data_IF_133962343134
#
_entry.id   IF_133962343134
#
_cell.length_a   1.000
_cell.length_b   1.000
_cell.length_c   1.000
_cell.angle_alpha   90.00
_cell.angle_beta   90.00
_cell.angle_gamma   90.00
#
_symmetry.space_group_name_H-M   'P 1'
#
loop_
_entity.id
_entity.type
_entity.pdbx_description
1 polymer ?
#
# COMPACT_ATOMS: atom_id res chain seq x y z
N UNK A 1 25.41 -22.67 -14.41
CA UNK A 1 25.71 -21.98 -13.41
C UNK A 1 26.73 -22.01 -12.84
N UNK A 2 28.18 -21.75 -12.48
CA UNK A 2 28.91 -22.88 -11.60
C UNK A 2 29.18 -22.18 -9.96
N UNK A 3 28.96 -22.93 -9.16
CA UNK A 3 28.79 -23.10 -7.64
C UNK A 3 29.30 -22.18 -7.19
N UNK A 4 29.33 -21.19 -6.84
CA UNK A 4 30.35 -19.94 -6.70
C UNK A 4 31.25 -20.54 -5.28
N UNK A 5 32.52 -19.65 -5.22
CA UNK A 5 33.88 -20.48 -4.78
C UNK A 5 33.93 -20.12 -3.35
N UNK A 6 32.92 -19.65 -2.88
CA UNK A 6 33.51 -19.36 -1.36
C UNK A 6 32.39 -20.16 -0.58
N UNK A 7 31.43 -21.38 -1.36
CA UNK A 7 30.31 -22.07 -1.13
C UNK A 7 31.04 -23.40 -0.70
N UNK A 8 31.00 -24.20 0.01
CA UNK A 8 30.87 -25.77 0.18
C UNK A 8 30.06 -26.71 -0.32
N UNK A 9 28.64 -25.97 -0.54
CA UNK A 9 27.38 -27.09 -1.05
C UNK A 9 26.51 -25.64 -1.40
N UNK A 10 25.51 -26.03 -2.19
CA UNK A 10 24.70 -24.65 -2.89
C UNK A 10 24.18 -25.20 -4.56
N UNK A 11 23.00 -25.21 -4.74
CA UNK A 11 22.58 -25.81 -6.09
C UNK A 11 22.27 -24.67 -6.43
N UNK A 12 21.97 -24.23 -7.85
CA UNK A 12 21.30 -23.13 -8.29
C UNK A 12 19.35 -23.64 -8.07
N UNK A 13 19.16 -22.77 -8.11
CA UNK A 13 17.83 -22.30 -7.55
C UNK A 13 16.78 -22.79 -8.43
N UNK A 14 15.01 -24.01 -8.60
CA UNK A 14 14.95 -24.96 -9.52
C UNK A 14 13.45 -24.18 -9.65
N UNK A 15 13.11 -24.34 -11.17
CA UNK A 15 11.52 -24.32 -10.99
C UNK A 15 10.78 -25.97 -10.62
N UNK A 16 11.54 -26.84 -10.90
CA UNK A 16 11.14 -28.08 -10.35
C UNK A 16 11.85 -28.44 -9.46
N UNK A 17 12.13 -28.41 -8.25
CA UNK A 17 12.88 -28.56 -6.83
C UNK A 17 12.43 -30.23 -6.79
N UNK A 18 13.78 -31.04 -6.11
CA UNK A 18 13.29 -32.13 -5.71
C UNK A 18 14.32 -32.28 -4.53
N UNK A 19 12.91 -31.93 -3.99
CA UNK A 19 12.77 -32.00 -2.64
C UNK A 19 11.47 -33.23 -2.05
N UNK A 20 11.77 -32.87 -0.59
CA UNK A 20 11.02 -34.18 -0.23
C UNK A 20 9.47 -33.11 0.09
N UNK A 21 8.76 -33.70 -0.59
CA UNK A 21 7.17 -33.60 0.13
C UNK A 21 6.80 -32.96 1.45
N UNK A 22 7.19 -32.94 2.43
CA UNK A 22 7.57 -32.00 3.59
C UNK A 22 7.97 -30.49 3.74
N UNK A 23 9.04 -30.97 2.89
CA UNK A 23 9.76 -29.41 2.41
C UNK A 23 8.89 -27.91 1.69
N UNK A 24 7.74 -27.93 2.10
CA UNK A 24 7.01 -26.78 1.11
C UNK A 24 7.71 -26.01 1.12
N UNK A 25 7.94 -25.16 1.97
CA UNK A 25 8.92 -23.58 2.02
C UNK A 25 10.04 -23.91 1.70
N UNK A 26 10.57 -24.91 1.66
CA UNK A 26 12.52 -25.03 0.65
C UNK A 26 11.64 -24.98 -1.02
N UNK A 27 10.46 -25.62 -0.96
CA UNK A 27 10.19 -26.03 -2.65
C UNK A 27 9.90 -24.86 -3.38
N UNK A 28 8.57 -24.26 -2.20
CA UNK A 28 8.03 -22.41 -2.86
C UNK A 28 9.29 -21.93 -2.24
N UNK A 29 10.45 -21.27 -2.27
CA UNK A 29 11.26 -20.77 -2.32
C UNK A 29 11.98 -21.01 -3.21
N UNK A 30 12.46 -22.31 -4.13
CA UNK A 30 13.31 -22.64 -4.99
C UNK A 30 12.97 -22.55 -5.96
N UNK A 31 11.12 -22.36 -5.94
CA UNK A 31 10.65 -21.86 -7.17
C UNK A 31 10.50 -20.47 -7.52
N UNK A 32 10.86 -19.60 -6.49
CA UNK A 32 10.47 -18.35 -6.88
C UNK A 32 11.78 -17.85 -6.88
N UNK A 33 12.91 -18.06 -6.24
CA UNK A 33 14.04 -17.66 -6.31
C UNK A 33 14.55 -18.01 -7.81
N UNK A 34 14.14 -19.35 -8.26
CA UNK A 34 14.35 -19.59 -9.75
C UNK A 34 13.42 -18.69 -11.04
N UNK A 35 12.49 -18.20 -10.81
CA UNK A 35 12.11 -17.99 -11.43
C UNK A 35 12.00 -15.77 -11.05
N UNK A 36 12.85 -15.59 -10.17
CA UNK A 36 13.60 -14.06 -9.85
C UNK A 36 14.49 -14.06 -10.95
N UNK A 37 15.47 -15.49 -10.89
CA UNK A 37 16.59 -15.56 -11.69
C UNK A 37 16.21 -15.49 -13.58
N UNK A 38 15.28 -16.17 -13.85
CA UNK A 38 14.98 -16.25 -15.24
C UNK A 38 13.77 -15.23 -15.76
N UNK A 39 12.61 -14.52 -15.40
CA UNK A 39 12.11 -13.70 -15.96
C UNK A 39 12.55 -12.21 -15.28
N UNK A 40 12.94 -11.54 -16.10
CA UNK A 40 13.93 -10.06 -16.44
C UNK A 40 13.04 -9.52 -15.76
N UNK A 41 11.83 -9.29 -15.98
CA UNK A 41 11.15 -8.07 -15.63
C UNK A 41 10.83 -8.20 -13.95
N UNK A 42 10.33 -9.76 -13.50
CA UNK A 42 9.78 -9.96 -12.20
C UNK A 42 11.38 -9.86 -11.59
N UNK A 43 12.35 -10.46 -11.79
CA UNK A 43 13.37 -10.37 -11.23
C UNK A 43 13.62 -8.73 -10.72
N UNK A 44 13.86 -7.89 -11.91
CA UNK A 44 13.96 -6.40 -12.22
C UNK A 44 12.73 -5.99 -10.50
N UNK A 45 11.45 -6.27 -10.91
CA UNK A 45 11.01 -5.17 -9.71
C UNK A 45 11.26 -5.53 -8.36
N UNK A 46 11.29 -7.21 -8.42
CA UNK A 46 11.12 -7.46 -7.25
C UNK A 46 12.82 -7.26 -6.41
N UNK A 47 13.77 -6.53 -7.04
CA UNK A 47 15.07 -6.07 -6.84
C UNK A 47 15.53 -4.79 -6.44
N UNK A 48 14.18 -4.04 -7.12
CA UNK A 48 13.83 -2.59 -7.33
C UNK A 48 13.39 -1.66 -6.14
N UNK A 49 12.58 -3.20 -5.02
CA UNK A 49 12.00 -3.13 -3.97
C UNK A 49 12.97 -2.49 -2.99
N UNK A 50 14.17 -3.43 -3.11
CA UNK A 50 14.95 -3.48 -2.57
C UNK A 50 16.48 -2.23 -2.51
N UNK A 51 15.70 -1.60 -3.58
CA UNK A 51 17.03 -0.01 -3.99
C UNK A 51 17.68 -0.36 -4.97
N UNK A 52 17.72 -1.91 -5.57
CA UNK A 52 18.61 -2.17 -6.48
C UNK A 52 18.45 -2.64 -7.59
N UNK A 53 19.20 -1.48 -8.83
CA UNK A 53 19.26 -1.28 -10.25
C UNK A 53 19.32 -2.85 -10.56
N UNK A 54 18.07 -3.04 -11.41
CA UNK A 54 18.41 -4.12 -12.66
C UNK A 54 18.58 -3.61 -13.72
N UNK A 55 20.08 -3.49 -14.73
CA UNK A 55 19.90 -3.07 -16.27
C UNK A 55 20.11 -4.35 -17.21
N UNK A 56 20.79 -4.07 -18.28
CA UNK A 56 20.58 -4.77 -19.21
C UNK A 56 21.48 -5.87 -18.97
N UNK A 57 22.73 -5.41 -18.45
CA UNK A 57 23.72 -6.79 -18.17
C UNK A 57 24.05 -7.19 -16.84
N UNK A 58 23.08 -6.44 -15.86
CA UNK A 58 23.03 -7.06 -14.39
C UNK A 58 22.40 -8.32 -14.58
N UNK A 59 23.16 -9.79 -14.13
CA UNK A 59 23.22 -11.16 -13.74
C UNK A 59 22.23 -11.05 -12.82
N UNK A 60 20.91 -11.80 -12.44
CA UNK A 60 20.48 -12.61 -11.40
C UNK A 60 20.75 -14.02 -11.13
N UNK A 61 21.48 -14.44 -10.09
CA UNK A 61 22.22 -15.79 -10.10
C UNK A 61 20.79 -15.77 -8.11
N UNK A 62 20.28 -16.99 -8.88
CA UNK A 62 20.09 -17.31 -7.27
C UNK A 62 20.26 -19.09 -6.49
N UNK A 63 20.53 -19.52 -5.62
CA UNK A 63 21.15 -20.49 -4.87
C UNK A 63 19.99 -21.17 -3.66
N UNK A 64 19.97 -22.39 -3.67
CA UNK A 64 19.46 -22.80 -2.41
C UNK A 64 20.14 -24.39 -1.75
N UNK A 65 20.08 -24.88 -0.43
CA UNK A 65 20.97 -25.52 -0.13
C UNK A 65 22.36 -25.29 0.17
N UNK A 66 22.14 -23.45 0.33
CA UNK A 66 23.64 -22.86 0.72
C UNK A 66 24.63 -23.43 1.93
N UNK A 67 25.95 -24.18 1.83
CA UNK A 67 26.63 -24.08 2.89
C UNK A 67 28.13 -23.34 2.79
N UNK A 68 28.65 -22.41 3.37
CA UNK A 68 29.67 -21.49 3.36
C UNK A 68 31.06 -22.44 3.84
N UNK A 69 31.96 -22.15 2.96
CA UNK A 69 33.37 -22.82 3.37
C UNK A 69 33.96 -22.98 4.96
N UNK A 70 33.89 -21.46 5.27
CA UNK A 70 34.22 -21.31 6.84
C UNK A 70 33.48 -21.61 7.92
N UNK A 71 32.31 -22.83 7.87
CA UNK A 71 30.67 -22.45 8.65
C UNK A 71 30.97 -24.23 9.31
N UNK A 72 30.98 -24.16 10.36
CA UNK A 72 30.23 -25.48 11.02
C UNK A 72 28.96 -25.26 10.91
N UNK A 73 28.04 -24.92 10.28
CA UNK A 73 26.81 -24.46 10.31
C UNK A 73 26.07 -25.92 11.14
N UNK A 74 25.43 -25.85 11.93
CA UNK A 74 24.07 -26.67 12.37
C UNK A 74 23.13 -27.14 11.48
N UNK A 75 22.64 -28.14 10.68
CA UNK A 75 22.10 -28.27 9.66
C UNK A 75 20.46 -27.23 10.29
N UNK A 76 20.13 -26.96 10.98
CA UNK A 76 19.37 -26.25 11.55
C UNK A 76 19.30 -24.54 11.59
N UNK A 77 20.61 -24.36 11.19
CA UNK A 77 20.88 -22.60 11.25
C UNK A 77 21.75 -22.73 9.56
N UNK A 78 21.28 -23.32 8.56
CA UNK A 78 20.96 -22.99 6.71
C UNK A 78 20.22 -21.96 6.32
N UNK A 79 20.81 -20.96 5.71
CA UNK A 79 19.65 -20.38 5.10
C UNK A 79 18.99 -20.92 3.92
N UNK A 80 17.55 -20.84 3.42
CA UNK A 80 16.35 -20.94 2.67
C UNK A 80 17.40 -20.69 1.06
N UNK A 81 18.17 -19.71 0.79
CA UNK A 81 18.91 -19.36 -0.29
C UNK A 81 19.76 -18.46 -0.14
N UNK A 82 19.99 -18.02 -1.25
CA UNK A 82 20.93 -16.98 -1.78
C UNK A 82 20.63 -16.16 -3.31
N UNK A 83 20.86 -15.09 -2.98
CA UNK A 83 20.55 -14.07 -4.33
C UNK A 83 22.03 -13.63 -4.57
N UNK A 84 22.22 -13.14 -5.47
CA UNK A 84 23.49 -12.88 -6.46
C UNK A 84 23.25 -12.09 -7.62
N UNK A 85 23.42 -10.31 -7.28
CA UNK A 85 23.27 -9.22 -8.36
C UNK A 85 24.77 -9.30 -8.97
N UNK A 86 24.65 -9.43 -9.86
CA UNK A 86 26.49 -9.02 -10.88
C UNK A 86 26.29 -8.38 -11.74
N UNK A 87 26.52 -6.67 -11.99
CA UNK A 87 27.02 -5.77 -12.28
C UNK A 87 28.14 -5.20 -13.18
N UNK A 88 28.77 -6.30 -14.16
CA UNK A 88 30.14 -6.36 -14.54
C UNK A 88 31.24 -6.65 -13.21
N UNK A 89 31.87 -5.90 -12.50
CA UNK A 89 33.01 -6.29 -11.28
C UNK A 89 32.15 -6.27 -10.16
N UNK A 90 30.96 -5.56 -9.86
CA UNK A 90 30.46 -5.06 -8.95
C UNK A 90 29.58 -6.84 -8.05
N UNK A 91 29.65 -6.84 -6.90
CA UNK A 91 28.59 -7.99 -6.66
C UNK A 91 27.72 -7.44 -5.71
N UNK A 92 26.40 -7.83 -5.27
CA UNK A 92 25.70 -7.60 -4.20
C UNK A 92 25.10 -9.03 -3.92
N UNK A 93 25.30 -9.41 -2.86
CA UNK A 93 24.32 -10.55 -2.32
C UNK A 93 23.67 -10.56 -1.50
N UNK A 94 22.66 -11.57 -1.03
CA UNK A 94 21.74 -10.91 -0.13
C UNK A 94 21.06 -12.38 0.43
N UNK A 95 21.44 -13.00 1.80
CA UNK A 95 20.56 -14.38 2.30
C UNK A 95 19.39 -14.39 2.09
N UNK A 96 18.66 -15.07 2.25
CA UNK A 96 16.92 -15.42 2.00
C UNK A 96 17.25 -16.39 3.56
N UNK A 97 15.82 -16.21 3.60
CA UNK A 97 15.18 -17.03 4.81
C UNK A 97 13.39 -16.53 4.31
N UNK A 98 12.72 -18.03 4.39
CA UNK A 98 11.23 -17.94 3.89
C UNK A 98 10.49 -18.97 5.07
N UNK A 99 9.31 -18.13 5.34
CA UNK A 99 8.20 -19.51 5.84
C UNK A 99 6.66 -18.92 5.58
N UNK A 100 6.49 -20.32 5.25
CA UNK A 100 5.28 -20.43 4.47
C UNK A 100 3.67 -21.11 5.77
N UNK A 101 2.49 -21.00 5.09
CA UNK A 101 1.31 -21.42 5.95
C UNK A 101 1.26 -20.15 7.32
N UNK A 102 1.57 -21.07 8.63
CA UNK A 102 1.15 -20.65 9.80
C UNK A 102 2.81 -20.23 10.91
N UNK A 103 3.77 -20.65 9.85
CA UNK A 103 5.31 -20.06 10.41
C UNK A 103 5.62 -18.85 10.61
N UNK A 104 6.02 -18.47 11.43
CA UNK A 104 6.27 -17.06 11.82
C UNK A 104 7.79 -16.80 11.96
N UNK A 105 8.10 -15.77 11.37
CA UNK A 105 9.89 -15.10 11.46
C UNK A 105 10.21 -15.05 12.72
N UNK A 106 11.39 -15.63 13.18
CA UNK A 106 12.19 -15.63 14.77
C UNK A 106 13.20 -14.25 14.55
N UNK A 107 12.90 -13.64 15.39
CA UNK A 107 14.36 -12.48 15.42
C UNK A 107 15.90 -13.02 15.67
N UNK A 108 16.01 -14.33 16.62
CA UNK A 108 17.00 -14.79 17.14
C UNK A 108 17.43 -15.39 15.71
N UNK A 109 16.51 -16.04 14.73
CA UNK A 109 16.77 -16.79 13.41
C UNK A 109 17.62 -15.69 12.39
N UNK A 110 17.02 -14.85 12.52
CA UNK A 110 17.49 -13.49 11.69
C UNK A 110 18.53 -12.61 11.87
N UNK A 111 19.17 -12.70 13.52
CA UNK A 111 20.33 -11.88 13.77
C UNK A 111 21.31 -13.10 13.34
N UNK A 112 21.33 -14.52 13.45
CA UNK A 112 22.08 -15.62 12.94
C UNK A 112 22.27 -15.42 11.79
N UNK A 113 21.34 -15.19 10.99
CA UNK A 113 21.98 -14.64 9.06
C UNK A 113 22.67 -13.37 9.64
N UNK A 114 22.71 -12.85 9.94
CA UNK A 114 23.19 -11.55 10.31
C UNK A 114 24.36 -11.63 10.38
N UNK A 115 24.84 -12.42 11.23
CA UNK A 115 26.40 -12.52 11.84
C UNK A 115 26.73 -13.48 10.91
N UNK A 116 26.19 -14.57 10.37
CA UNK A 116 26.54 -15.31 8.50
C UNK A 116 27.20 -14.04 7.63
N UNK A 117 26.23 -13.26 7.85
CA UNK A 117 25.68 -12.21 6.49
C UNK A 117 27.24 -11.34 6.81
N UNK A 118 27.69 -10.78 7.96
CA UNK A 118 28.60 -10.10 8.25
C UNK A 118 30.09 -10.92 7.87
N UNK A 119 30.54 -12.29 8.54
CA UNK A 119 31.16 -13.03 7.89
C UNK A 119 31.62 -13.08 6.82
N UNK A 120 30.78 -13.39 6.18
CA UNK A 120 30.71 -13.94 4.53
C UNK A 120 31.37 -12.47 3.76
N UNK A 121 31.05 -11.02 4.21
CA UNK A 121 30.69 -10.34 3.27
C UNK A 121 29.21 -9.88 2.59
N UNK A 122 28.50 -10.64 3.18
CA UNK A 122 27.24 -10.69 2.31
C UNK A 122 26.59 -8.75 3.06
N UNK A 123 25.90 -8.80 1.82
CA UNK A 123 25.14 -7.36 1.55
C UNK A 123 23.98 -7.03 2.35
N UNK A 124 23.20 -8.15 2.73
CA UNK A 124 21.71 -7.95 3.48
C UNK A 124 20.93 -9.41 3.58
N UNK A 125 20.08 -9.27 4.55
CA UNK A 125 19.24 -10.84 4.59
C UNK A 125 17.84 -10.35 4.11
N UNK A 126 17.15 -10.90 3.20
CA UNK A 126 15.78 -11.16 2.60
C UNK A 126 15.05 -11.96 3.77
N UNK A 127 13.69 -11.62 4.02
CA UNK A 127 12.91 -12.48 4.55
C UNK A 127 11.95 -12.45 3.80
N UNK A 128 10.83 -13.62 4.24
CA UNK A 128 10.30 -13.85 2.87
C UNK A 128 8.93 -14.54 4.01
N UNK A 129 7.26 -14.09 4.05
CA UNK A 129 6.91 -15.00 4.96
C UNK A 129 5.04 -14.18 4.65
N UNK A 130 4.31 -14.82 5.42
CA UNK A 130 2.73 -14.32 4.82
C UNK A 130 2.64 -13.03 6.06
N UNK A 131 3.83 -12.34 6.71
CA UNK A 131 3.70 -10.79 7.51
C UNK A 131 3.58 -9.98 6.43
N UNK A 132 3.00 -8.86 6.90
CA UNK A 132 3.32 -7.91 5.97
C UNK A 132 3.66 -6.78 6.52
N UNK A 133 4.73 -5.69 5.80
CA UNK A 133 5.48 -4.68 6.06
C UNK A 133 5.20 -3.07 5.01
N UNK A 134 4.99 -2.09 5.91
CA UNK A 134 4.69 -0.82 4.87
C UNK A 134 5.75 -0.76 3.85
N UNK A 135 6.89 -1.28 4.12
CA UNK A 135 8.04 -0.84 3.11
C UNK A 135 9.34 -2.23 3.41
N UNK A 136 9.58 -2.81 2.40
CA UNK A 136 10.31 -3.82 2.42
C UNK A 136 11.46 -3.66 3.24
N UNK A 137 11.62 -2.18 3.57
CA UNK A 137 13.18 -2.00 4.67
C UNK A 137 12.59 -1.61 5.87
N UNK A 138 11.17 -2.02 6.50
CA UNK A 138 10.48 -1.98 7.79
C UNK A 138 10.29 -3.22 7.59
N UNK A 139 10.90 -4.08 8.67
CA UNK A 139 10.81 -5.66 8.87
C UNK A 139 9.88 -5.82 9.87
N UNK A 140 8.62 -6.76 9.79
CA UNK A 140 7.19 -6.71 10.39
C UNK A 140 7.78 -7.07 11.99
N UNK A 141 8.87 -7.38 12.32
CA UNK A 141 9.36 -7.89 13.77
C UNK A 141 10.31 -6.69 14.00
N UNK A 142 9.95 -6.03 15.67
CA UNK A 142 10.37 -4.37 15.87
C UNK A 142 11.66 -5.20 16.41
N UNK A 143 12.13 -6.16 16.69
CA UNK A 143 12.95 -6.86 17.64
C UNK A 143 14.39 -6.57 16.24
N UNK A 144 14.19 -6.76 15.33
CA UNK A 144 14.75 -6.71 13.80
C UNK A 144 15.17 -5.28 13.41
N UNK A 145 14.28 -4.46 13.91
CA UNK A 145 13.99 -3.07 13.48
C UNK A 145 14.93 -2.68 14.14
N UNK A 146 15.03 -2.62 15.89
CA UNK A 146 15.67 -2.03 17.07
C UNK A 146 17.24 -2.80 16.67
N UNK A 147 17.80 -4.17 16.03
CA UNK A 147 18.87 -4.23 15.71
C UNK A 147 19.79 -3.24 15.37
N UNK A 148 21.17 -3.72 16.56
CA UNK A 148 22.47 -3.00 16.82
C UNK A 148 23.21 -3.41 14.95
N UNK A 149 22.88 -4.46 14.35
CA UNK A 149 23.71 -4.85 13.36
C UNK A 149 23.57 -4.03 11.97
N UNK A 150 24.82 -4.03 11.29
CA UNK A 150 24.81 -3.23 10.28
C UNK A 150 24.33 -3.83 8.99
N UNK A 151 24.53 -4.81 8.94
CA UNK A 151 23.68 -5.57 8.02
C UNK A 151 21.96 -5.79 7.90
N UNK A 152 21.74 -4.42 6.86
CA UNK A 152 20.47 -4.34 6.44
C UNK A 152 19.38 -5.74 6.50
N UNK A 153 18.09 -5.81 6.54
CA UNK A 153 17.20 -6.82 6.71
C UNK A 153 16.03 -6.29 5.83
N UNK A 154 15.45 -6.32 4.87
CA UNK A 154 14.53 -6.66 3.75
C UNK A 154 13.72 -7.82 3.96
N UNK A 155 11.91 -7.15 3.54
CA UNK A 155 11.02 -8.45 3.91
C UNK A 155 10.24 -8.21 2.68
N UNK A 156 10.25 -9.40 2.13
CA UNK A 156 8.66 -9.43 1.49
C UNK A 156 7.71 -10.16 1.71
N UNK A 157 6.70 -9.40 1.60
CA UNK A 157 5.16 -10.95 2.14
C UNK A 157 5.40 -11.76 0.71
N UNK A 158 4.56 -12.97 0.72
CA UNK A 158 4.04 -13.41 -0.15
C UNK A 158 3.38 -13.05 -1.21
N UNK A 159 2.21 -12.59 -0.35
CA UNK A 159 1.31 -11.79 -1.29
C UNK A 159 2.14 -10.51 -1.96
N UNK A 160 3.29 -9.95 -1.53
CA UNK A 160 3.59 -8.79 -2.51
C UNK A 160 4.26 -9.46 -3.84
N UNK A 161 5.36 -10.46 -3.22
CA UNK A 161 5.50 -11.34 -4.91
C UNK A 161 4.16 -12.22 -5.69
N UNK A 162 3.29 -12.48 -5.18
CA UNK A 162 2.22 -12.74 -5.78
C UNK A 162 1.58 -11.42 -6.67
N UNK A 163 1.69 -10.63 -6.25
CA UNK A 163 0.72 -9.47 -6.77
C UNK A 163 1.77 -8.40 -7.80
N UNK A 164 3.14 -8.26 -7.76
CA UNK A 164 3.99 -8.51 -8.62
C UNK A 164 3.95 -9.19 -9.65
N UNK A 165 3.84 -10.38 -9.45
CA UNK A 165 3.55 -11.34 -10.88
C UNK A 165 2.18 -11.28 -11.51
N UNK A 166 1.20 -10.70 -10.96
CA UNK A 166 0.08 -10.95 -11.65
C UNK A 166 -0.32 -9.63 -12.29
N UNK A 167 0.20 -7.76 -11.51
CA UNK A 167 0.73 -6.57 -12.14
C UNK A 167 1.41 -6.97 -13.29
N UNK A 168 2.20 -7.76 -13.51
CA UNK A 168 3.12 -7.94 -14.75
C UNK A 168 2.06 -8.64 -15.83
N UNK A 169 1.73 -9.61 -15.57
CA UNK A 169 1.26 -10.16 -16.45
C UNK A 169 -0.16 -9.68 -16.98
N UNK A 170 -1.14 -9.00 -16.25
CA UNK A 170 -2.08 -7.98 -16.77
C UNK A 170 -1.84 -7.06 -17.32
N UNK A 171 -0.69 -5.84 -17.22
CA UNK A 171 -0.35 -5.20 -18.01
C UNK A 171 0.63 -5.14 -19.23
N UNK A 172 0.93 -7.27 -19.48
CA UNK A 172 1.60 -7.06 -20.70
C UNK A 172 2.78 -7.21 -20.19
N UNK A 173 3.65 -6.59 -19.29
CA UNK A 173 5.05 -6.09 -18.91
C UNK A 173 5.73 -7.07 -19.31
N UNK A 174 5.91 -8.69 -19.44
CA UNK A 174 7.10 -9.41 -19.66
C UNK A 174 6.86 -9.18 -21.10
N UNK A 175 8.09 -8.95 -21.95
CA UNK A 175 8.25 -8.86 -23.11
C UNK A 175 8.59 -10.50 -23.94
N UNK A 176 9.38 -11.05 -23.63
CA UNK A 176 9.34 -12.57 -23.96
C UNK A 176 8.24 -13.94 -23.50
N UNK A 177 7.57 -14.42 -24.40
CA UNK A 177 6.78 -15.46 -24.52
C UNK A 177 7.18 -16.81 -23.23
N UNK A 178 7.92 -17.06 -23.39
CA UNK A 178 8.42 -18.10 -22.65
C UNK A 178 8.62 -17.74 -21.05
N UNK A 179 8.89 -16.68 -20.77
CA UNK A 179 9.26 -16.21 -19.19
C UNK A 179 7.28 -15.33 -19.12
N UNK A 180 6.53 -15.25 -19.86
CA UNK A 180 5.84 -14.92 -19.52
C UNK A 180 4.82 -16.30 -19.30
N UNK A 181 4.70 -17.18 -19.53
CA UNK A 181 4.27 -18.59 -20.16
C UNK A 181 4.51 -19.06 -17.84
N UNK A 182 6.03 -19.09 -18.23
CA UNK A 182 6.73 -18.88 -16.79
C UNK A 182 6.25 -17.98 -15.38
N UNK A 183 5.91 -17.28 -15.65
CA UNK A 183 5.10 -16.27 -14.56
C UNK A 183 3.99 -16.98 -14.54
N UNK A 184 2.73 -16.96 -15.59
CA UNK A 184 1.82 -17.51 -15.37
C UNK A 184 1.70 -18.86 -14.51
N UNK A 185 2.84 -19.87 -14.48
CA UNK A 185 2.89 -20.96 -13.98
C UNK A 185 2.98 -20.99 -12.71
N UNK A 186 4.02 -19.58 -12.12
CA UNK A 186 4.46 -19.39 -10.80
C UNK A 186 3.06 -19.13 -10.60
N UNK A 187 2.35 -18.06 -11.04
CA UNK A 187 1.34 -17.26 -10.33
C UNK A 187 0.19 -18.16 -9.77
N UNK A 188 -0.13 -19.44 -10.91
CA UNK A 188 -1.03 -20.75 -10.48
C UNK A 188 -0.25 -21.34 -9.37
N UNK A 189 0.71 -21.41 -9.34
CA UNK A 189 1.66 -21.96 -8.13
C UNK A 189 1.16 -21.70 -6.85
N UNK A 190 1.26 -20.19 -6.93
CA UNK A 190 1.44 -19.12 -5.13
C UNK A 190 0.29 -18.78 -5.10
N UNK A 191 -1.09 -18.87 -6.31
CA UNK A 191 -2.44 -19.53 -5.86
C UNK A 191 -3.07 -20.59 -5.05
N UNK A 192 -2.59 -21.90 -5.29
CA UNK A 192 -3.26 -22.91 -4.71
C UNK A 192 -2.93 -22.75 -2.83
N UNK A 193 -3.61 -23.26 -2.92
CA UNK A 193 -3.94 -23.37 -1.08
C UNK A 193 -2.73 -24.88 -0.58
N UNK A 194 -1.60 -25.25 -1.06
CA UNK A 194 -0.76 -26.16 -0.89
C UNK A 194 0.32 -25.31 -0.52
N UNK A 195 0.61 -24.11 -1.09
CA UNK A 195 1.87 -23.07 -1.09
C UNK A 195 1.87 -22.44 0.02
N UNK A 196 0.36 -22.18 0.99
CA UNK A 196 0.35 -21.88 2.27
C UNK A 196 0.68 -20.40 2.07
N UNK A 197 0.52 -20.14 1.15
CA UNK A 197 -0.06 -18.18 1.10
C UNK A 197 -0.55 -17.58 1.48
N UNK A 198 -0.99 -16.71 2.40
CA UNK A 198 -2.30 -16.24 2.65
C UNK A 198 -2.16 -14.75 2.47
N UNK A 199 -3.35 -13.87 2.66
CA UNK A 199 -3.59 -12.29 2.70
C UNK A 199 -3.75 -12.39 4.53
N UNK A 200 -3.32 -11.06 5.21
CA UNK A 200 -3.60 -11.03 6.74
C UNK A 200 -5.31 -11.24 6.82
N UNK A 201 -5.34 -12.06 7.59
CA UNK A 201 -7.24 -12.95 7.92
C UNK A 201 -7.57 -12.20 9.19
N UNK A 202 -6.85 -11.73 10.06
CA UNK A 202 -7.18 -11.24 11.97
C UNK A 202 -5.96 -10.33 12.30
N UNK A 203 -7.24 -9.98 12.97
CA UNK A 203 -6.66 -8.83 14.12
C UNK A 203 -6.14 -9.82 15.54
N UNK A 204 -4.89 -8.93 16.02
CA UNK A 204 -4.68 -9.46 17.33
C UNK A 204 -5.59 -9.26 18.32
N UNK A 205 -5.19 -10.80 18.97
CA UNK A 205 -6.13 -10.56 20.36
C UNK A 205 -6.71 -8.82 21.23
N UNK A 206 -5.79 -7.78 21.54
CA UNK A 206 -5.78 -7.01 22.03
C UNK A 206 -6.72 -6.29 21.33
N UNK A 207 -6.87 -6.62 19.89
CA UNK A 207 -8.19 -5.69 19.00
C UNK A 207 -9.32 -5.96 20.46
N UNK A 208 -9.57 -6.76 20.55
CA UNK A 208 -11.31 -7.07 21.23
C UNK A 208 -10.54 -6.16 22.52
N UNK A 209 -9.57 -6.22 23.24
CA UNK A 209 -9.20 -5.21 24.27
C UNK A 209 -9.39 -3.98 24.00
N UNK A 210 -9.21 -2.98 23.10
CA UNK A 210 -9.08 -1.81 22.95
C UNK A 210 -10.41 -1.56 22.43
N UNK A 211 -11.47 -2.52 22.22
CA UNK A 211 -12.50 -2.63 21.58
C UNK A 211 -13.88 -1.94 22.95
N UNK A 212 -13.12 -2.94 24.00
CA UNK A 212 -13.59 -3.28 25.28
C UNK A 212 -13.44 -1.79 25.75
N UNK A 213 -12.16 -1.14 25.92
CA UNK A 213 -11.86 -0.42 26.61
C UNK A 213 -12.59 1.34 26.04
N UNK A 214 -12.67 1.20 25.32
CA UNK A 214 -13.14 2.32 24.37
C UNK A 214 -15.19 2.34 24.55
N UNK A 215 -15.55 1.48 24.26
CA UNK A 215 -16.52 1.04 24.79
C UNK A 215 -17.45 1.36 26.08
N UNK A 216 -16.39 1.17 27.15
CA UNK A 216 -16.81 1.38 28.07
C UNK A 216 -16.28 2.78 29.07
N UNK A 217 -16.03 3.65 27.48
CA UNK A 217 -15.97 4.99 28.05
C UNK A 217 -14.55 5.38 28.40
N UNK A 218 -13.53 4.26 28.70
CA UNK A 218 -12.08 4.40 28.81
C UNK A 218 -11.57 5.25 27.80
N UNK A 219 -10.04 5.77 28.60
CA UNK A 219 -8.82 6.32 27.79
C UNK A 219 -7.53 5.22 27.30
N UNK A 220 -7.35 5.26 26.13
CA UNK A 220 -6.01 4.53 25.61
C UNK A 220 -5.10 5.11 26.55
N UNK A 221 -4.46 4.61 26.84
CA UNK A 221 -3.17 4.69 27.66
C UNK A 221 -1.96 5.43 26.55
N UNK A 222 -1.37 6.27 26.76
CA UNK A 222 0.22 6.62 26.11
C UNK A 222 1.44 5.79 25.42
N UNK A 223 0.73 5.06 26.29
CA UNK A 223 2.29 3.96 26.10
C UNK A 223 2.05 2.59 26.32
N UNK A 224 0.23 2.54 25.64
CA UNK A 224 -0.18 0.83 25.48
C UNK A 224 0.57 0.03 24.82
N UNK A 225 0.72 -1.22 25.04
CA UNK A 225 1.18 -2.08 24.36
C UNK A 225 0.29 -2.69 23.63
N UNK A 226 -1.14 -2.99 23.88
CA UNK A 226 -2.20 -3.28 22.98
C UNK A 226 -2.08 -2.32 22.11
N UNK A 227 -2.48 -1.17 22.02
CA UNK A 227 -2.73 -0.19 21.17
C UNK A 227 -1.40 -0.28 19.85
N UNK A 228 -0.35 -0.66 20.59
CA UNK A 228 1.12 -0.88 19.60
C UNK A 228 0.54 -1.98 18.94
N UNK A 229 0.38 -3.34 19.24
CA UNK A 229 0.00 -4.57 18.84
C UNK A 229 -1.12 -4.23 17.80
N UNK A 230 -2.09 -3.46 18.12
CA UNK A 230 -3.02 -3.08 17.06
C UNK A 230 -2.98 -2.08 16.14
N UNK A 231 -1.68 -1.24 16.23
CA UNK A 231 -1.17 -0.53 14.93
C UNK A 231 -0.24 -1.48 14.14
N UNK A 232 0.40 -2.13 14.48
CA UNK A 232 1.25 -2.99 14.05
C UNK A 232 0.19 -3.89 13.03
N UNK A 233 -0.71 -4.65 13.73
CA UNK A 233 -1.96 -5.38 12.47
C UNK A 233 -2.23 -4.17 11.87
N UNK A 234 -2.97 -3.59 11.86
CA UNK A 234 -3.31 -2.75 11.44
C UNK A 234 -2.68 -2.04 10.03
N UNK A 235 -1.62 -1.83 10.40
CA UNK A 235 -0.47 -1.47 8.92
C UNK A 235 -0.17 -2.58 8.12
N UNK A 236 -0.04 -3.71 8.89
CA UNK A 236 -0.49 -5.05 8.14
C UNK A 236 -1.35 -5.58 6.83
N UNK A 237 -3.00 -5.05 7.84
CA UNK A 237 -4.51 -4.68 6.90
C UNK A 237 -3.91 -4.14 5.74
N UNK A 238 -3.77 -2.66 6.24
CA UNK A 238 -3.06 -1.68 5.22
C UNK A 238 -2.45 -1.88 3.96
N UNK A 239 -1.60 -2.87 4.00
CA UNK A 239 -0.91 -3.23 3.06
C UNK A 239 -1.52 -3.97 2.24
N UNK A 240 -1.68 -5.12 2.86
CA UNK A 240 -2.86 -5.78 1.89
C UNK A 240 -3.90 -5.82 1.34
N UNK A 241 -4.70 -4.48 2.31
CA UNK A 241 -5.77 -3.82 1.05
C UNK A 241 -5.06 -3.26 0.15
N UNK A 242 -3.80 -2.74 0.15
CA UNK A 242 -3.44 -2.06 -1.04
C UNK A 242 -3.20 -3.22 -2.03
N UNK A 243 -2.54 -4.28 -1.56
CA UNK A 243 -2.35 -5.46 -2.37
C UNK A 243 -3.58 -5.62 -3.60
N UNK A 244 -4.46 -6.03 -2.75
CA UNK A 244 -6.28 -6.29 -2.89
C UNK A 244 -6.63 -5.29 -4.50
N UNK A 245 -6.50 -4.40 -3.70
CA UNK A 245 -6.68 -2.84 -5.07
C UNK A 245 -5.66 -3.16 -5.89
N UNK A 246 -4.67 -3.20 -5.87
CA UNK A 246 -3.49 -3.42 -6.62
C UNK A 246 -3.77 -4.60 -7.93
N UNK A 247 -4.39 -5.31 -7.36
CA UNK A 247 -4.37 -6.85 -8.70
C UNK A 247 -6.27 -6.48 -9.05
N UNK A 248 -7.13 -5.62 -7.98
CA UNK A 248 -8.34 -5.83 -8.98
C UNK A 248 -8.14 -4.45 -9.61
N UNK A 249 -7.60 -3.45 -9.75
CA UNK A 249 -7.40 -2.16 -10.64
C UNK A 249 -6.62 -2.23 -11.73
N UNK A 250 -5.32 -3.13 -11.83
CA UNK A 250 -4.16 -3.74 -12.36
C UNK A 250 -3.11 -2.33 -12.33
N UNK A 251 -3.72 -1.40 -11.08
CA UNK A 251 -2.77 -0.65 -10.82
C UNK A 251 -1.62 -0.66 -9.57
N UNK A 252 -0.87 0.17 -9.76
CA UNK A 252 -0.24 0.01 -8.18
C UNK A 252 -0.35 0.93 -7.41
N UNK A 253 -1.34 0.47 -6.63
CA UNK A 253 -2.17 1.20 -5.45
C UNK A 253 -0.93 0.92 -4.05
N UNK A 254 -0.91 1.88 -3.09
CA UNK A 254 0.16 2.21 -2.18
C UNK A 254 -0.35 2.80 -1.05
N UNK A 255 -0.15 2.42 0.48
CA UNK A 255 0.29 3.58 1.27
C UNK A 255 0.56 4.82 1.18
N UNK A 256 -0.25 6.08 1.43
CA UNK A 256 -0.05 7.57 1.33
C UNK A 256 0.29 7.76 2.87
N UNK A 257 1.88 7.85 2.58
CA UNK A 257 2.12 8.03 4.51
C UNK A 257 2.76 9.58 4.20
N UNK A 258 2.76 10.39 5.38
CA UNK A 258 3.41 11.63 5.44
C UNK A 258 4.92 11.24 5.47
N UNK A 259 5.78 12.29 4.97
CA UNK A 259 7.06 12.27 4.72
C UNK A 259 7.65 12.42 5.67
N UNK A 260 7.06 12.59 7.11
CA UNK A 260 8.02 12.23 8.12
C UNK A 260 8.00 10.51 8.86
N UNK A 261 6.64 10.13 8.31
CA UNK A 261 6.74 8.54 8.71
C UNK A 261 7.26 7.63 7.43
N UNK A 262 7.85 8.22 6.54
CA UNK A 262 8.31 7.04 5.57
C UNK A 262 9.61 6.32 5.92
N UNK A 263 10.41 7.13 7.06
CA UNK A 263 11.72 6.63 7.20
C UNK A 263 11.91 6.44 8.39
N UNK A 264 10.86 6.65 9.55
CA UNK A 264 10.74 7.03 10.76
C UNK A 264 9.50 5.92 11.13
N UNK A 265 9.59 4.74 11.56
CA UNK A 265 8.20 4.00 11.98
C UNK A 265 8.30 4.06 13.35
N UNK A 266 8.87 4.71 14.27
CA UNK A 266 8.64 5.25 15.17
C UNK A 266 8.17 6.30 16.11
N UNK A 267 8.24 7.54 14.92
CA UNK A 267 7.62 8.64 15.07
C UNK A 267 6.39 8.31 14.59
N UNK A 268 5.90 8.12 13.24
CA UNK A 268 4.53 7.25 12.75
C UNK A 268 3.59 6.28 14.29
N UNK A 269 4.64 5.58 14.42
CA UNK A 269 3.78 5.29 15.69
C UNK A 269 3.45 5.62 16.82
N UNK A 270 4.20 6.44 17.06
CA UNK A 270 4.16 7.75 18.44
C UNK A 270 2.78 8.38 18.20
N UNK A 271 2.53 8.94 16.41
CA UNK A 271 1.47 9.90 16.00
C UNK A 271 0.28 9.21 15.92
N UNK A 272 0.21 8.07 15.69
CA UNK A 272 -0.67 7.23 15.48
C UNK A 272 -1.47 6.78 16.47
N UNK A 273 -0.59 6.64 17.62
CA UNK A 273 -1.27 6.41 19.56
C UNK A 273 -1.68 7.62 19.35
N UNK A 274 -1.43 8.68 19.16
CA UNK A 274 -2.11 9.73 19.70
C UNK A 274 -3.04 10.06 18.33
N UNK A 275 -3.66 9.77 17.65
CA UNK A 275 -4.55 9.91 16.91
C UNK A 275 -5.50 9.10 17.23
N UNK A 276 -4.89 7.63 17.87
CA UNK A 276 -6.21 6.60 18.34
C UNK A 276 -6.51 6.30 19.70
N UNK A 277 -5.73 7.67 20.48
CA UNK A 277 -6.28 8.27 21.67
C UNK A 277 -7.41 9.27 21.86
N UNK A 278 -6.90 9.85 20.50
CA UNK A 278 -8.14 11.03 21.09
C UNK A 278 -9.06 11.27 20.44
N UNK A 279 -9.30 10.50 19.30
CA UNK A 279 -10.44 10.19 18.47
C UNK A 279 -11.20 8.63 18.35
N UNK A 280 -10.49 7.60 19.19
CA UNK A 280 -10.82 6.19 18.94
C UNK A 280 -10.83 5.78 17.57
N UNK A 281 -9.82 6.35 16.66
CA UNK A 281 -10.19 5.70 15.28
C UNK A 281 -8.38 4.86 14.62
N UNK A 282 -8.55 4.07 13.88
CA UNK A 282 -7.25 3.85 12.85
C UNK A 282 -7.46 4.21 11.62
N UNK A 283 -6.55 5.17 10.73
CA UNK A 283 -6.91 5.64 9.56
C UNK A 283 -6.02 4.90 8.99
N UNK A 284 -6.19 5.26 7.31
CA UNK A 284 -5.17 4.89 6.32
C UNK A 284 -5.79 5.99 5.14
N UNK A 285 -4.09 6.01 4.32
CA UNK A 285 -4.82 6.83 2.80
C UNK A 285 -4.02 5.55 1.92
N UNK A 286 -4.95 5.47 1.27
CA UNK A 286 -4.77 4.42 0.21
C UNK A 286 -4.35 6.02 -1.30
N UNK A 287 -2.96 5.41 -2.10
CA UNK A 287 -2.94 6.39 -3.27
C UNK A 287 -3.02 5.00 -4.29
N UNK A 288 -4.43 5.20 -5.68
CA UNK A 288 -4.46 5.15 -6.51
C UNK A 288 -4.20 5.74 -7.50
N UNK A 289 -3.41 5.18 -8.38
CA UNK A 289 -3.23 5.99 -9.69
C UNK A 289 -4.10 6.47 -10.47
N UNK A 290 -3.68 7.55 -10.87
CA UNK A 290 -4.98 8.12 -11.76
C UNK A 290 -6.00 8.49 -11.29
N UNK A 291 -6.37 7.88 -9.93
CA UNK A 291 -8.00 8.70 -9.12
C UNK A 291 -7.82 9.77 -9.08
N UNK A 292 -9.65 10.23 -9.30
CA UNK A 292 -9.53 11.68 -8.63
C UNK A 292 -9.38 12.56 -7.35
N UNK A 293 -9.04 11.61 -6.17
CA UNK A 293 -8.16 11.77 -5.10
C UNK A 293 -8.07 10.79 -4.42
N UNK A 294 -6.86 10.69 -3.39
CA UNK A 294 -6.62 9.37 -2.68
C UNK A 294 -8.12 8.66 -1.98
N UNK A 295 -7.94 7.51 -0.95
CA UNK A 295 -8.79 6.95 -0.61
C UNK A 295 -9.11 6.77 0.46
N UNK A 296 -9.51 7.54 1.67
CA UNK A 296 -8.76 7.44 2.99
C UNK A 296 -9.89 6.24 3.49
N UNK A 297 -9.34 5.44 4.54
CA UNK A 297 -10.52 4.72 5.33
C UNK A 297 -10.03 4.46 6.47
N UNK A 298 -11.38 4.61 7.44
CA UNK A 298 -11.37 5.06 8.95
C UNK A 298 -12.51 3.48 9.41
N UNK A 299 -11.36 3.13 10.30
CA UNK A 299 -12.12 2.09 11.56
C UNK A 299 -12.15 3.00 12.67
N UNK A 300 -13.24 3.65 12.67
CA UNK A 300 -14.02 4.08 13.94
C UNK A 300 -14.75 3.14 15.11
N UNK A 301 -13.56 2.33 16.33
CA UNK A 301 -13.82 1.98 17.40
C UNK A 301 -15.18 2.56 18.43
N UNK A 302 -15.64 3.94 18.28
CA UNK A 302 -16.33 3.91 19.11
C UNK A 302 -17.59 4.17 18.65
N UNK A 303 -17.79 3.92 17.23
CA UNK A 303 -19.42 3.86 16.18
C UNK A 303 -19.35 2.44 16.16
N UNK A 304 -17.85 1.59 15.84
CA UNK A 304 -17.62 -0.01 15.43
C UNK A 304 -18.32 0.33 13.77
N UNK A 305 -17.95 1.41 12.94
CA UNK A 305 -18.16 2.06 12.12
C UNK A 305 -16.78 1.83 11.10
N UNK A 306 -16.91 1.07 9.95
CA UNK A 306 -15.78 1.79 8.67
C UNK A 306 -16.60 2.67 7.85
N UNK A 307 -16.11 3.73 7.66
CA UNK A 307 -15.53 4.43 6.47
C UNK A 307 -14.50 4.59 5.59
N UNK A 308 -15.18 4.84 4.34
CA UNK A 308 -14.21 4.58 3.03
C UNK A 308 -14.84 5.63 2.42
N UNK A 309 -13.68 6.58 2.00
CA UNK A 309 -14.31 8.08 1.50
C UNK A 309 -13.10 8.46 0.20
N UNK A 310 -13.49 9.39 -0.61
CA UNK A 310 -12.69 10.23 -1.01
C UNK A 310 -13.28 12.00 -0.91
N UNK A 311 -12.08 12.89 -0.90
CA UNK A 311 -12.30 14.53 -1.22
C UNK A 311 -12.42 14.93 -1.76
N UNK A 312 -12.62 15.45 -2.63
CA UNK A 312 -12.25 16.40 -4.12
C UNK A 312 -12.79 18.01 -3.78
N UNK A 313 -11.82 18.37 -4.57
CA UNK A 313 -12.24 20.17 -4.59
C UNK A 313 -13.06 20.46 -5.60
N UNK A 314 -14.16 21.53 -5.23
CA UNK A 314 -15.39 21.55 -5.86
C UNK A 314 -15.00 22.52 -6.78
N UNK A 315 -15.70 22.97 -7.76
CA UNK A 315 -15.41 23.08 -9.17
C UNK A 315 -15.68 25.06 -8.80
N UNK A 316 -14.63 25.43 -9.20
CA UNK A 316 -14.37 27.00 -8.64
C UNK A 316 -15.25 27.92 -10.21
N UNK A 317 -15.26 27.48 -11.15
CA UNK A 317 -16.14 27.89 -12.61
C UNK A 317 -17.75 27.82 -12.09
N UNK A 318 -18.29 27.39 -10.60
CA UNK A 318 -19.61 27.30 -9.95
C UNK A 318 -19.72 28.52 -9.31
N UNK A 319 -20.84 29.20 -9.28
CA UNK A 319 -21.26 30.14 -8.17
C UNK A 319 -21.87 29.92 -7.26
N UNK A 320 -23.09 29.26 -7.19
CA UNK A 320 -23.36 28.12 -6.51
C UNK A 320 -22.99 26.99 -5.48
N UNK A 321 -23.09 26.31 -4.24
CA UNK A 321 -23.27 25.41 -3.91
C UNK A 321 -24.02 24.15 -4.19
N UNK A 322 -25.25 24.67 -4.73
CA UNK A 322 -26.03 23.64 -5.36
C UNK A 322 -25.55 23.28 -6.81
N UNK A 323 -24.96 23.88 -7.73
CA UNK A 323 -24.40 23.80 -8.98
C UNK A 323 -23.19 23.30 -8.71
N UNK A 324 -21.87 23.06 -7.63
CA UNK A 324 -21.08 22.82 -7.08
C UNK A 324 -21.33 21.07 -6.62
N UNK A 325 -22.64 20.80 -5.93
CA UNK A 325 -23.17 19.30 -5.80
C UNK A 325 -23.34 18.46 -6.99
N UNK A 326 -24.63 19.51 -7.81
CA UNK A 326 -24.83 18.78 -8.97
C UNK A 326 -23.92 18.12 -9.81
N UNK A 327 -22.34 18.53 -10.15
CA UNK A 327 -21.43 18.37 -10.47
C UNK A 327 -20.77 17.07 -10.11
N UNK A 328 -21.09 17.34 -8.55
CA UNK A 328 -20.58 15.56 -8.07
C UNK A 328 -21.59 14.68 -8.21
N UNK A 329 -22.95 15.18 -7.92
CA UNK A 329 -24.06 14.05 -7.94
C UNK A 329 -23.98 13.09 -9.69
N UNK A 330 -23.62 14.11 -10.46
CA UNK A 330 -23.77 13.31 -11.70
C UNK A 330 -23.08 12.56 -11.84
N UNK A 331 -21.49 12.43 -10.93
CA UNK A 331 -20.71 11.30 -11.02
C UNK A 331 -20.95 9.91 -10.36
N UNK A 332 -21.84 10.24 -9.10
CA UNK A 332 -22.00 9.36 -8.70
C UNK A 332 -23.53 8.56 -9.25
N UNK A 333 -23.31 7.08 -9.75
CA UNK A 333 -24.35 6.46 -10.63
C UNK A 333 -24.93 5.24 -9.90
N UNK A 334 -25.05 5.20 -8.51
CA UNK A 334 -25.26 4.13 -7.71
C UNK A 334 -26.63 4.34 -7.19
N UNK A 335 -26.97 3.01 -7.28
CA UNK A 335 -28.63 2.91 -6.65
C UNK A 335 -28.29 3.77 -4.85
N UNK A 336 -29.51 4.69 -5.08
CA UNK A 336 -29.44 5.16 -3.17
C UNK A 336 -28.74 4.79 -2.05
N UNK A 337 -27.81 4.24 -1.85
CA UNK A 337 -27.19 3.82 -0.33
C UNK A 337 -27.71 4.63 1.00
N UNK A 338 -28.52 4.00 1.77
CA UNK A 338 -28.74 5.01 3.15
C UNK A 338 -27.42 5.27 3.77
N UNK A 339 -26.49 4.51 4.14
CA UNK A 339 -24.83 4.06 4.25
C UNK A 339 -24.01 5.51 3.13
N UNK A 340 -24.28 5.65 2.18
CA UNK A 340 -23.64 6.89 1.82
C UNK A 340 -23.67 8.10 2.21
N UNK A 341 -22.82 9.02 2.45
CA UNK A 341 -23.55 10.37 2.71
C UNK A 341 -21.92 11.55 1.97
N UNK A 342 -22.26 12.75 2.29
CA UNK A 342 -21.71 13.38 1.48
C UNK A 342 -21.33 14.89 2.66
N UNK A 343 -20.23 15.24 3.09
CA UNK A 343 -19.94 16.18 4.06
C UNK A 343 -19.55 17.07 3.15
N UNK A 344 -19.79 18.49 3.08
CA UNK A 344 -19.54 19.96 2.32
C UNK A 344 -18.74 20.46 3.24
N UNK A 345 -17.25 20.77 2.89
CA UNK A 345 -16.43 21.43 3.54
C UNK A 345 -17.01 23.17 3.31
N UNK A 346 -16.54 23.83 4.12
CA UNK A 346 -17.23 25.91 4.16
C UNK A 346 -16.06 26.65 4.34
N UNK A 347 -15.74 27.80 3.83
CA UNK A 347 -14.46 28.33 3.84
C UNK A 347 -14.36 28.68 5.48
N UNK A 348 -13.34 28.82 6.06
CA UNK A 348 -12.91 29.89 7.20
C UNK A 348 -12.92 29.10 8.24
N UNK A 349 -13.49 29.19 9.37
CA UNK A 349 -13.64 28.26 10.71
C UNK A 349 -15.48 27.54 10.76
N UNK A 350 -15.78 27.83 9.75
CA UNK A 350 -17.66 27.15 9.50
C UNK A 350 -17.71 25.92 9.33
N UNK A 351 -18.14 25.42 10.25
CA UNK A 351 -18.31 23.64 10.43
C UNK A 351 -19.27 23.14 8.63
N UNK A 352 -18.64 22.05 8.91
CA UNK A 352 -18.75 21.48 7.96
C UNK A 352 -20.19 20.60 7.89
N UNK A 353 -20.91 20.53 6.68
CA UNK A 353 -22.18 20.28 6.86
C UNK A 353 -22.27 18.69 6.08
N UNK A 354 -23.18 17.89 7.05
CA UNK A 354 -23.22 16.06 6.36
C UNK A 354 -24.75 15.94 5.68
N UNK A 355 -24.90 14.96 5.05
CA UNK A 355 -26.37 14.68 4.37
C UNK A 355 -26.03 13.61 4.06
N UNK A 356 -27.22 12.81 3.99
CA UNK A 356 -26.96 11.29 3.27
C UNK A 356 -27.11 11.36 1.73
N UNK A 357 -26.76 10.94 0.91
CA UNK A 357 -26.57 10.42 -0.79
C UNK A 357 -27.85 10.56 -1.25
N UNK A 358 -29.01 9.77 -0.76
CA UNK A 358 -30.33 9.82 -0.94
C UNK A 358 -31.01 10.91 -0.26
N UNK A 359 -30.98 12.22 0.48
CA UNK A 359 -31.45 13.32 0.82
C UNK A 359 -30.85 14.25 -0.27
N UNK A 360 -29.84 14.06 -0.80
CA UNK A 360 -29.25 15.47 -1.53
C UNK A 360 -29.71 15.05 -2.97
N UNK A 361 -30.19 13.60 -3.52
CA UNK A 361 -30.83 13.49 -4.87
C UNK A 361 -31.89 13.94 -4.40
N UNK A 362 -32.85 13.98 -3.47
CA UNK A 362 -33.98 14.30 -3.66
C UNK A 362 -34.39 15.48 -3.46
N UNK A 363 -33.10 16.21 -2.94
CA UNK A 363 -33.69 17.80 -2.84
C UNK A 363 -32.34 18.45 -2.84
N UNK A 364 -31.47 18.85 -3.51
CA UNK A 364 -29.87 19.10 -3.52
C UNK A 364 -30.30 20.81 -2.90
N UNK A 365 -31.45 21.54 -2.50
CA UNK A 365 -31.26 23.12 -1.87
C UNK A 365 -30.98 22.69 -0.70
N UNK A 366 -31.42 21.12 -0.06
CA UNK A 366 -30.41 20.95 1.40
C UNK A 366 -29.28 21.56 1.26
N UNK A 367 -28.20 21.22 0.91
CA UNK A 367 -26.85 21.93 1.19
C UNK A 367 -26.83 23.34 1.23
N UNK A 368 -27.60 24.01 0.95
CA UNK A 368 -27.25 25.50 1.33
C UNK A 368 -27.75 26.01 2.67
N UNK A 369 -28.80 24.83 3.16
CA UNK A 369 -29.49 25.26 4.28
C UNK A 369 -28.31 25.92 5.59
N UNK A 370 -28.45 26.96 5.97
CA UNK A 370 -28.09 27.72 7.22
C UNK A 370 -26.63 28.20 6.63
N UNK A 371 -26.31 28.19 5.11
CA UNK A 371 -25.38 28.52 4.53
C UNK A 371 -25.04 29.71 3.77
N UNK A 372 -26.29 30.51 3.93
CA UNK A 372 -26.01 31.84 3.12
C UNK A 372 -24.83 32.57 2.91
N UNK A 373 -24.50 32.88 1.69
CA UNK A 373 -23.26 33.62 1.47
C UNK A 373 -22.51 33.07 1.06
N UNK A 374 -22.12 31.16 1.71
CA UNK A 374 -21.20 30.71 1.56
C UNK A 374 -20.78 30.23 0.26
N UNK A 375 -19.47 29.36 -0.24
CA UNK A 375 -19.65 28.88 -1.30
C UNK A 375 -18.74 27.16 -1.00
N UNK A 376 -18.82 26.32 -0.75
CA UNK A 376 -18.80 25.41 -0.42
C UNK A 376 -17.17 24.90 -1.36
N UNK A 377 -16.21 24.77 -0.50
CA UNK A 377 -15.30 24.81 -1.04
C UNK A 377 -14.37 23.22 -1.48
N UNK A 378 -14.40 22.24 -0.93
CA UNK A 378 -14.40 20.85 -1.32
C UNK A 378 -15.77 19.90 -0.55
N UNK A 379 -15.63 18.28 -0.92
CA UNK A 379 -16.67 17.61 -0.58
C UNK A 379 -15.79 16.29 -0.24
N UNK A 380 -16.54 15.37 0.53
CA UNK A 380 -15.88 14.27 1.13
C UNK A 380 -17.06 13.41 1.02
N UNK A 381 -16.83 12.45 0.27
CA UNK A 381 -17.87 11.20 0.00
C UNK A 381 -17.43 9.60 0.40
N UNK A 382 -18.14 9.42 1.36
CA UNK A 382 -17.78 8.62 1.84
C UNK A 382 -18.67 7.10 2.15
N UNK A 383 -18.64 6.43 2.39
CA UNK A 383 -19.42 5.11 2.76
C UNK A 383 -19.50 4.83 4.50
N UNK A 384 -20.30 4.68 5.41
CA UNK A 384 -19.88 4.30 6.54
C UNK A 384 -21.06 3.33 6.73
N UNK A 385 -20.36 1.94 7.10
CA UNK A 385 -20.68 1.06 7.53
C UNK A 385 -20.24 0.45 8.40
N UNK A 386 -21.87 0.30 9.58
CA UNK A 386 -21.81 -0.12 10.52
C UNK A 386 -21.90 -1.45 10.86
N UNK A 387 -20.61 -2.24 11.91
CA UNK A 387 -20.64 -3.37 11.16
C UNK A 387 -21.28 -4.23 13.07
N UNK A 388 -21.21 -3.02 13.67
CA UNK A 388 -21.92 -3.73 15.34
C UNK A 388 -20.91 -4.73 16.06
N UNK A 389 -21.61 -6.02 16.75
CA UNK A 389 -20.56 -6.84 16.82
C UNK A 389 -19.38 -7.73 16.04
N UNK A 390 -19.56 -7.64 14.82
CA UNK A 390 -18.77 -7.77 13.75
C UNK A 390 -17.36 -7.32 13.75
N UNK A 391 -17.27 -5.81 14.54
CA UNK A 391 -16.46 -4.63 14.35
C UNK A 391 -15.35 -5.36 15.26
N UNK A 392 -15.97 -5.85 16.68
CA UNK A 392 -14.73 -6.73 17.22
C UNK A 392 -14.44 -7.94 17.26
N UNK A 393 -14.81 -8.52 16.24
CA UNK A 393 -14.18 -10.14 15.88
C UNK A 393 -12.95 -9.56 14.79
N UNK A 394 -12.14 -10.42 15.77
CA UNK A 394 -10.35 -10.55 14.71
C UNK A 394 -10.89 -10.80 13.60
N UNK A 395 -11.94 -11.82 12.92
CA UNK A 395 -11.48 -12.43 11.72
C UNK A 395 -12.76 -11.43 10.56
N UNK A 396 -13.64 -11.13 11.42
CA UNK A 396 -14.94 -10.92 10.47
C UNK A 396 -14.55 -9.37 10.34
N UNK A 397 -14.20 -8.30 10.99
CA UNK A 397 -13.67 -7.48 11.33
C UNK A 397 -12.20 -7.07 9.85
N UNK A 398 -11.61 -8.18 9.44
CA UNK A 398 -10.86 -7.90 8.25
C UNK A 398 -11.73 -8.56 6.87
N UNK A 399 -12.42 -9.58 7.02
CA UNK A 399 -13.39 -9.33 6.40
C UNK A 399 -14.47 -7.87 5.42
N UNK A 400 -14.84 -7.45 6.50
CA UNK A 400 -15.99 -6.88 6.23
C UNK A 400 -14.84 -5.43 5.82
N UNK A 401 -13.73 -5.18 6.18
CA UNK A 401 -12.24 -3.85 5.42
C UNK A 401 -12.81 -4.67 3.63
N UNK A 402 -11.85 -5.74 4.09
CA UNK A 402 -11.75 -6.18 2.43
C UNK A 402 -12.97 -6.17 1.65
N UNK A 403 -14.24 -6.44 2.16
CA UNK A 403 -15.51 -6.17 1.24
C UNK A 403 -15.86 -4.66 0.87
N UNK A 404 -15.78 -3.96 1.93
CA UNK A 404 -15.91 -2.65 1.80
C UNK A 404 -15.06 -1.69 1.06
N UNK A 405 -14.33 -1.83 1.50
CA UNK A 405 -12.94 -0.92 0.90
C UNK A 405 -13.10 -0.78 -1.13
N UNK A 406 -12.59 -1.61 -1.38
CA UNK A 406 -12.71 -2.21 -3.03
C UNK A 406 -14.61 -1.79 -3.63
N UNK A 407 -15.84 -2.43 -2.67
CA UNK A 407 -17.28 -2.13 -3.10
C UNK A 407 -17.46 -0.67 -3.02
N UNK A 408 -16.82 0.08 -1.99
CA UNK A 408 -16.59 1.98 -2.27
C UNK A 408 -16.22 2.23 -3.41
N UNK A 409 -14.64 1.79 -3.49
CA UNK A 409 -13.96 2.54 -4.80
C UNK A 409 -14.34 1.94 -6.09
N UNK A 410 -15.18 0.67 -6.19
CA UNK A 410 -15.29 0.16 -7.61
C UNK A 410 -17.04 0.97 -7.74
N UNK A 411 -17.87 1.02 -7.10
CA UNK A 411 -19.23 1.89 -6.97
C UNK A 411 -19.27 3.38 -6.95
N UNK A 412 -18.42 4.03 -6.12
CA UNK A 412 -18.58 5.87 -6.17
C UNK A 412 -16.82 5.81 -6.96
N UNK A 413 -15.42 5.59 -6.46
CA UNK A 413 -14.36 6.37 -5.95
C UNK A 413 -14.09 6.16 -7.66
N UNK A 414 -13.97 4.98 -8.63
CA UNK A 414 -13.50 5.13 -10.11
C UNK A 414 -13.95 5.78 -10.83
N UNK A 415 -15.82 6.02 -10.60
CA UNK A 415 -16.22 7.29 -11.48
C UNK A 415 -16.10 9.07 -10.66
N UNK A 416 -15.60 8.86 -9.91
CA UNK A 416 -15.28 10.42 -9.70
C UNK A 416 -14.15 10.86 -10.68
N UNK A 417 -13.98 12.24 -10.77
CA UNK A 417 -12.92 13.17 -11.70
C UNK A 417 -12.78 14.26 -11.03
N UNK A 418 -11.45 14.08 -10.30
CA UNK A 418 -10.95 15.82 -10.60
C UNK A 418 -11.61 17.27 -11.17
N UNK A 419 -11.95 17.82 -10.57
CA UNK A 419 -12.37 18.92 -11.39
C UNK A 419 -10.75 20.00 -11.41
N UNK A 420 -10.72 20.48 -12.87
CA UNK A 420 -9.99 21.33 -13.21
C UNK A 420 -9.80 22.23 -14.24
N UNK A 421 -9.04 23.15 -13.56
CA UNK A 421 -9.13 24.44 -14.09
C UNK A 421 -8.98 25.03 -15.43
N UNK A 422 -9.97 25.20 -16.10
CA UNK A 422 -9.95 24.95 -17.97
C UNK A 422 -8.95 25.89 -18.20
N UNK A 423 -7.98 25.68 -19.66
CA UNK A 423 -6.89 25.83 -19.98
C UNK A 423 -6.97 27.56 -20.31
N UNK A 424 -6.48 28.29 -20.04
CA UNK A 424 -6.70 30.20 -20.59
C UNK A 424 -6.46 30.22 -22.00
N UNK A 425 -7.57 30.51 -22.23
CA UNK A 425 -8.15 30.74 -24.13
C UNK A 425 -7.27 32.68 -24.38
N UNK A 426 -6.79 32.78 -25.45
CA UNK A 426 -6.42 33.86 -25.84
C UNK A 426 -7.71 34.65 -25.88
N UNK A 427 -7.74 35.52 -25.59
CA UNK A 427 -9.11 36.91 -25.85
C UNK A 427 -9.14 37.19 -27.18
N UNK A 428 -10.10 37.08 -27.87
CA UNK A 428 -10.83 37.83 -29.10
C UNK A 428 -9.94 39.08 -29.14
N UNK A 429 -9.70 39.66 -28.53
CA UNK A 429 -8.72 41.18 -28.71
C UNK A 429 -7.49 41.15 -28.40
N UNK A 430 -6.71 39.83 -28.57
CA UNK A 430 -5.03 40.08 -28.55
C UNK A 430 -4.76 38.52 -28.92
N UNK A 431 -5.30 38.52 -30.19
CA UNK A 431 -5.18 36.89 -31.51
C UNK A 431 -3.60 37.43 -31.95
N UNK A 432 -3.29 38.66 -32.43
CA UNK A 432 -1.73 38.73 -32.75
C UNK A 432 -0.89 39.13 -31.57
N UNK A 433 0.53 39.03 -31.84
CA UNK A 433 1.82 39.55 -30.62
C UNK A 433 1.01 41.23 -31.22
N UNK A 434 1.19 41.83 -31.59
CA UNK A 434 0.81 43.45 -31.54
C UNK A 434 -0.23 44.04 -31.00
N UNK A 435 -0.98 43.25 -30.73
CA UNK A 435 -2.31 43.27 -29.72
C UNK A 435 -1.81 43.22 -28.14
N UNK A 436 -0.70 42.71 -27.93
CA UNK A 436 -0.51 42.84 -26.47
C UNK A 436 1.25 43.06 -26.68
N UNK A 437 1.84 43.81 -28.04
CA UNK A 437 3.10 44.32 -27.23
C UNK A 437 3.02 45.78 -26.34
N UNK A 438 4.06 46.36 -26.29
CA UNK A 438 3.83 47.36 -24.98
C UNK A 438 3.46 48.76 -25.38
N UNK A 439 3.22 48.61 -26.33
CA UNK A 439 2.59 49.91 -27.13
C UNK A 439 1.31 50.17 -26.76
N UNK A 440 0.58 48.73 -27.44
CA UNK A 440 -0.58 48.43 -27.32
C UNK A 440 -1.51 48.59 -25.92
N UNK A 441 -0.33 47.59 -24.85
CA UNK A 441 -0.56 47.73 -23.55
C UNK A 441 -0.36 49.14 -22.53
N UNK A 442 -0.19 49.80 -23.29
CA UNK A 442 0.14 51.38 -22.64
C UNK A 442 -0.70 52.22 -23.17
N UNK A 443 -0.93 51.80 -24.89
CA UNK A 443 -2.78 52.72 -25.03
C UNK A 443 -3.82 51.74 -24.44
N UNK A 444 -4.15 50.72 -24.21
CA UNK A 444 -5.69 50.46 -23.34
C UNK A 444 -5.02 51.01 -21.77
N UNK A 445 -4.04 51.48 -20.99
CA UNK A 445 -3.58 51.36 -19.73
C UNK A 445 -4.17 53.18 -19.83
N UNK A 446 -3.43 53.56 -21.01
CA UNK A 446 -4.15 55.33 -20.65
C UNK A 446 -5.33 55.10 -21.32
N UNK A 447 -6.26 54.91 -22.21
CA UNK A 447 -7.71 54.72 -22.44
C UNK A 447 -8.48 54.55 -21.25
N UNK A 448 -8.00 53.49 -20.27
CA UNK A 448 -8.61 53.15 -19.13
C UNK A 448 -8.62 54.25 -18.04
N UNK A 449 -7.77 55.40 -17.90
CA UNK A 449 -7.62 56.18 -16.99
C UNK A 449 -8.76 57.32 -17.56
N UNK A 450 -8.96 57.60 -18.50
CA UNK A 450 -10.22 58.54 -19.04
C UNK A 450 -11.55 58.89 -19.00
N UNK A 451 -11.64 57.38 -18.92
CA UNK A 451 -12.52 56.71 -18.25
C UNK A 451 -13.13 56.85 -16.15
#
# INVERSE_FOLDING_TARGET
MDRPEYLTQGEAARLFPVLATTSKEGRTTSIVLACISKIEEFGTELMMSLGQRVGKRTKIETYTEIVFKNEKIKMKDRPDGLVILRNGPKEWRALVEAKVGSNDLTADQIEKYREIAKEQSINCVITISNQFCTTAANHPLEEVRKSRSKIPVYHWSWMSILTVSDLLLNRDAVADEDQKLLLHELRRFLTHESAGIKGFDRMPPEWAEINRLVSAGGKIPAKSNDAVIVLDAWHQETRDLSLILSRQTEAAVQERLPRKHRGDPAERRKDEILVLRETAQLRSVLEIPDAAAPLEVVADIARRTIDVGMTLRAPEDKMSSKARLNWLLRQIKIEPDPDVFVRLNWPGRSDATQFSLTELIGDPNLCEKDKSGLQVISFHVFIARRLGAKFTQQVNFIKELEDVVPFFYHQIGQNLFEWRKPAPRIKPDRLSAGDVSVAALQEETEEWQEE
#
